data_IF_753323095076
#
_entry.id   IF_753323095076
#
_cell.length_a   1.000
_cell.length_b   1.000
_cell.length_c   1.000
_cell.angle_alpha   90.00
_cell.angle_beta   90.00
_cell.angle_gamma   90.00
#
_symmetry.space_group_name_H-M   'P 1'
#
loop_
_entity.id
_entity.type
_entity.pdbx_description
1 polymer ?
#
# COMPACT_ATOMS: atom_id res chain seq x y z
N UNK A 1 -10.55 -9.78 35.97
CA UNK A 1 -11.83 -10.53 35.51
C UNK A 1 -11.83 -10.75 34.02
N UNK A 2 -11.47 -11.39 32.63
CA UNK A 2 -11.95 -10.93 31.81
C UNK A 2 -12.86 -12.33 31.10
N UNK A 3 -14.16 -12.38 30.46
CA UNK A 3 -15.12 -13.38 30.11
C UNK A 3 -14.50 -14.06 29.08
N UNK A 4 -14.60 -15.53 29.31
CA UNK A 4 -13.96 -16.36 28.73
C UNK A 4 -15.37 -16.44 27.48
N UNK A 5 -15.08 -16.42 26.13
CA UNK A 5 -16.25 -16.66 25.06
C UNK A 5 -15.45 -16.30 23.89
N UNK A 6 -15.18 -17.31 22.99
CA UNK A 6 -15.05 -17.59 21.55
C UNK A 6 -14.41 -17.29 20.81
N UNK A 7 -13.31 -18.24 20.61
CA UNK A 7 -12.38 -18.88 19.36
C UNK A 7 -12.51 -18.09 18.11
N UNK A 8 -13.65 -16.45 17.76
CA UNK A 8 -13.41 -15.98 16.61
C UNK A 8 -12.20 -15.36 16.18
N UNK A 9 -12.01 -15.84 14.85
CA UNK A 9 -10.78 -15.52 14.26
C UNK A 9 -10.59 -13.78 14.66
N UNK A 10 -9.46 -13.83 15.13
CA UNK A 10 -9.17 -12.08 15.46
C UNK A 10 -9.13 -11.00 13.81
N UNK A 11 -9.98 -10.13 13.79
CA UNK A 11 -10.45 -9.46 12.76
C UNK A 11 -8.44 -9.14 12.40
N UNK A 12 -8.44 -9.16 11.16
CA UNK A 12 -6.95 -8.97 10.68
C UNK A 12 -6.14 -7.47 11.15
N UNK A 13 -7.19 -6.49 11.00
CA UNK A 13 -7.25 -5.29 11.99
C UNK A 13 -6.47 -5.24 13.11
N UNK A 14 -7.42 -5.67 14.18
CA UNK A 14 -6.89 -5.80 15.18
C UNK A 14 -5.51 -6.37 15.85
N UNK A 15 -5.02 -6.66 15.08
CA UNK A 15 -3.90 -7.65 15.56
C UNK A 15 -2.65 -6.42 15.17
N UNK A 16 -2.50 -5.04 14.31
CA UNK A 16 -1.44 -3.82 14.34
C UNK A 16 -1.37 -3.48 15.45
N UNK A 17 0.11 -2.65 15.87
CA UNK A 17 0.11 -2.17 16.99
C UNK A 17 -0.97 -0.99 16.91
N UNK A 18 -1.14 -0.40 17.97
CA UNK A 18 -1.75 0.98 18.56
C UNK A 18 -0.82 1.96 17.47
N UNK A 19 -1.39 2.47 16.56
CA UNK A 19 -1.11 3.87 15.88
C UNK A 19 -0.99 3.38 14.35
N UNK A 20 -1.03 1.84 13.93
CA UNK A 20 -1.02 1.81 12.98
C UNK A 20 -1.91 2.09 11.82
N UNK A 21 -2.98 2.29 12.52
CA UNK A 21 -4.48 2.15 11.96
C UNK A 21 -5.44 3.48 12.44
N UNK A 22 -5.20 4.35 11.64
CA UNK A 22 -6.20 5.35 11.93
C UNK A 22 -7.75 5.17 12.17
N UNK A 23 -8.49 6.02 11.98
CA UNK A 23 -10.15 6.12 11.68
C UNK A 23 -10.92 5.12 10.89
N UNK A 24 -9.47 5.77 9.40
CA UNK A 24 -10.65 5.49 8.74
C UNK A 24 -10.77 3.58 8.53
N UNK A 25 -9.61 2.94 9.31
CA UNK A 25 -9.31 1.72 9.39
C UNK A 25 -10.36 0.84 10.26
N UNK A 26 -11.36 1.76 11.24
CA UNK A 26 -12.00 1.62 12.18
C UNK A 26 -13.42 1.26 11.21
N UNK A 27 -13.54 2.38 10.64
CA UNK A 27 -14.82 1.95 9.74
C UNK A 27 -14.86 0.91 8.64
N UNK A 28 -14.01 0.32 8.43
CA UNK A 28 -13.95 -0.42 7.08
C UNK A 28 -14.44 -1.94 8.05
N UNK A 29 -13.70 -2.22 9.45
CA UNK A 29 -13.94 -2.85 10.59
C UNK A 29 -15.65 -3.03 10.39
N UNK A 30 -16.27 -1.57 10.64
CA UNK A 30 -17.53 -1.46 11.20
C UNK A 30 -18.68 -1.98 9.64
N UNK A 31 -17.96 -1.97 8.39
CA UNK A 31 -18.81 -2.49 6.91
C UNK A 31 -18.77 -3.95 7.57
N UNK A 32 -18.24 -4.52 7.87
CA UNK A 32 -18.40 -6.11 8.07
C UNK A 32 -19.54 -6.31 8.90
N UNK A 33 -20.05 -7.79 8.50
CA UNK A 33 -21.48 -7.93 8.53
C UNK A 33 -21.39 -9.37 8.21
N UNK A 34 -22.88 -10.38 8.83
CA UNK A 34 -22.76 -11.82 8.70
C UNK A 34 -23.28 -11.75 7.26
N UNK A 35 -23.33 -10.83 6.45
CA UNK A 35 -23.52 -11.32 4.70
C UNK A 35 -22.36 -11.21 4.36
N UNK A 36 -21.49 -10.41 4.77
CA UNK A 36 -19.91 -9.37 3.84
C UNK A 36 -19.28 -10.45 5.26
N UNK A 37 -18.62 -11.50 5.47
CA UNK A 37 -18.19 -12.18 6.76
C UNK A 37 -16.19 -11.79 6.08
N UNK A 38 -15.47 -11.69 4.89
CA UNK A 38 -14.57 -11.63 4.06
C UNK A 38 -14.05 -10.13 3.85
N UNK A 39 -15.35 -9.37 4.28
CA UNK A 39 -14.89 -7.84 3.40
C UNK A 39 -13.80 -7.34 3.93
N UNK A 40 -13.68 -7.42 5.25
CA UNK A 40 -12.17 -6.87 5.80
C UNK A 40 -10.97 -6.99 5.06
N UNK A 41 -10.72 -8.44 4.94
CA UNK A 41 -10.06 -9.18 4.58
C UNK A 41 -9.72 -8.85 2.37
N UNK A 42 -10.53 -8.77 2.36
CA UNK A 42 -10.96 -8.38 0.59
C UNK A 42 -10.29 -7.18 0.47
N UNK A 43 -10.51 -6.02 1.43
CA UNK A 43 -9.96 -4.46 1.36
C UNK A 43 -8.26 -4.48 1.66
N UNK A 44 -8.33 -5.63 2.84
CA UNK A 44 -6.83 -5.46 2.83
C UNK A 44 -5.80 -6.15 1.64
N UNK A 45 -5.93 -7.21 1.15
CA UNK A 45 -5.78 -7.74 -0.22
C UNK A 45 -5.55 -6.79 -1.26
N UNK A 46 -6.88 -6.14 -1.74
CA UNK A 46 -6.85 -5.26 -2.06
C UNK A 46 -5.89 -4.02 -2.26
N UNK A 47 -5.43 -3.54 -1.01
CA UNK A 47 -4.57 -2.30 -0.39
C UNK A 47 -3.14 -3.25 -1.25
N UNK A 48 -2.80 -3.94 -0.57
CA UNK A 48 -1.83 -4.13 -0.85
C UNK A 48 -1.49 -4.54 -2.24
N UNK A 49 -1.91 -5.14 -2.93
CA UNK A 49 -2.05 -5.98 -4.30
C UNK A 49 -1.87 -4.18 -5.09
N UNK A 50 -2.58 -3.14 -4.88
CA UNK A 50 -2.32 -2.06 -5.32
C UNK A 50 -1.16 -1.32 -4.94
N UNK A 51 -0.76 -1.59 -3.88
CA UNK A 51 0.51 -0.69 -3.63
C UNK A 51 1.79 -0.97 -4.08
N UNK A 52 1.67 -2.47 -4.15
CA UNK A 52 2.98 -2.90 -4.72
C UNK A 52 2.85 -2.72 -6.44
N UNK A 53 2.07 -2.01 -6.86
CA UNK A 53 2.04 -1.95 -8.31
C UNK A 53 2.68 -0.37 -7.84
N UNK A 54 1.61 0.68 -7.64
CA UNK A 54 2.60 1.92 -6.97
C UNK A 54 3.75 2.31 -7.11
N UNK A 55 4.36 0.94 -6.02
CA UNK A 55 5.68 0.63 -5.56
C UNK A 55 6.71 0.28 -7.03
N UNK A 56 6.29 -0.68 -7.69
CA UNK A 56 6.80 -0.90 -8.86
C UNK A 56 6.94 -0.02 -10.11
N UNK A 57 5.65 1.16 -10.10
CA UNK A 57 5.23 2.18 -11.35
C UNK A 57 6.82 3.40 -10.63
N UNK A 58 6.67 3.62 -9.32
CA UNK A 58 7.48 4.30 -8.83
C UNK A 58 9.29 4.17 -9.16
N UNK A 59 9.44 2.59 -8.48
CA UNK A 59 10.70 2.16 -8.87
C UNK A 59 11.02 2.62 -10.78
N UNK A 60 10.19 2.32 -11.19
CA UNK A 60 10.38 2.28 -12.85
C UNK A 60 10.89 3.71 -13.21
N UNK A 61 9.73 4.79 -12.71
CA UNK A 61 10.22 5.97 -12.93
C UNK A 61 11.54 7.05 -12.34
N UNK A 62 11.67 5.94 -11.09
CA UNK A 62 12.83 6.38 -10.64
C UNK A 62 14.01 5.81 -11.34
N UNK A 63 13.99 5.03 -11.82
CA UNK A 63 15.08 4.56 -12.51
C UNK A 63 15.30 5.26 -13.85
N UNK A 64 14.16 5.64 -14.52
CA UNK A 64 14.23 6.16 -15.81
C UNK A 64 14.58 7.68 -15.58
N UNK A 65 14.21 8.04 -14.26
CA UNK A 65 15.44 9.59 -14.38
C UNK A 65 16.33 9.65 -14.08
N UNK A 66 17.61 9.11 -13.35
CA UNK A 66 18.71 9.15 -13.74
C UNK A 66 19.44 8.98 -15.28
N UNK A 67 18.54 7.96 -16.06
CA UNK A 67 18.87 7.78 -17.79
C UNK A 67 18.10 8.77 -18.56
N UNK A 68 17.18 9.64 -18.49
CA UNK A 68 16.69 10.76 -18.74
C UNK A 68 18.10 11.96 -18.71
N UNK A 69 18.44 12.05 -17.20
CA UNK A 69 19.58 13.14 -17.17
C UNK A 69 20.85 12.87 -17.28
N UNK A 70 21.15 11.90 -17.64
CA UNK A 70 22.41 11.15 -18.16
C UNK A 70 21.88 11.78 -20.22
N UNK A 71 20.92 11.12 -20.85
CA UNK A 71 20.50 12.14 -21.73
C UNK A 71 21.00 13.25 -22.45
N UNK A 72 20.45 14.29 -21.21
CA UNK A 72 20.31 15.52 -21.77
C UNK A 72 21.19 16.00 -21.52
N UNK A 73 22.61 15.41 -20.85
CA UNK A 73 23.73 15.74 -20.47
C UNK A 73 24.58 15.45 -21.32
N UNK A 74 24.55 14.27 -22.65
CA UNK A 74 25.21 14.30 -23.21
C UNK A 74 24.93 15.02 -24.71
N UNK A 75 23.22 15.66 -24.98
CA UNK A 75 23.08 16.23 -25.96
C UNK A 75 23.65 17.82 -26.33
N UNK A 76 23.99 18.85 -24.80
CA UNK A 76 24.17 19.52 -24.66
C UNK A 76 26.21 19.52 -24.78
N UNK A 77 26.86 18.36 -24.30
CA UNK A 77 28.14 18.15 -24.35
C UNK A 77 28.42 17.87 -25.80
N UNK A 78 27.79 17.18 -26.52
CA UNK A 78 27.42 17.32 -28.29
C UNK A 78 27.73 18.08 -29.21
N UNK A 79 26.51 19.18 -28.57
CA UNK A 79 26.10 20.46 -29.03
C UNK A 79 27.25 21.58 -29.15
N UNK A 80 27.91 21.55 -27.83
CA UNK A 80 29.24 22.76 -27.66
C UNK A 80 30.42 22.00 -28.38
N UNK A 81 30.18 20.91 -29.11
CA UNK A 81 31.51 20.61 -30.00
C UNK A 81 31.51 20.82 -31.53
N UNK A 82 30.51 21.68 -31.84
CA UNK A 82 30.13 21.75 -33.33
C UNK A 82 30.07 23.67 -33.61
#
# INVERSE_FOLDING_TARGET
PRPAGAGGRLSPVRRLPAGHLDEQFRQVEDLQDEASPNFVEEVVVVFFKDSGRLISNLEQALGEVPQRFQQVGCIHAATERQ
#
